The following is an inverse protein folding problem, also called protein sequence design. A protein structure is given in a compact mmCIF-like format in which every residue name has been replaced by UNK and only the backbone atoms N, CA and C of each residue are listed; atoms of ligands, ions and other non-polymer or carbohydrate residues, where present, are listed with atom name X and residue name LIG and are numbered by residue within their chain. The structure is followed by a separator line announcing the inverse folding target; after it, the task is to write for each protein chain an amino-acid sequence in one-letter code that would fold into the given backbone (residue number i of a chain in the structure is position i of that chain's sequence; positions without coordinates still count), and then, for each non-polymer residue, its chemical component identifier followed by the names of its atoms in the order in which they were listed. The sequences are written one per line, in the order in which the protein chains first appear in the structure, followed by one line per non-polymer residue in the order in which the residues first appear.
data_IF_417963805001
#
_entry.id   IF_417963805001
#
_cell.length_a   1.000
_cell.length_b   1.000
_cell.length_c   1.000
_cell.angle_alpha   90.00
_cell.angle_beta   90.00
_cell.angle_gamma   90.00
#
_symmetry.space_group_name_H-M   'P 1'
#
loop_
_entity.id
_entity.type
_entity.pdbx_description
1 polymer ?
#
# COMPACT_ATOMS: atom_id res chain seq x y z
N UNK A 1 -19.63 -22.53 -23.53
CA UNK A 1 -19.91 -21.19 -23.99
C UNK A 1 -19.90 -20.15 -22.92
N UNK A 2 -18.74 -19.74 -23.30
CA UNK A 2 -18.76 -18.08 -22.16
C UNK A 2 -19.85 -17.55 -21.59
N UNK A 3 -20.21 -17.17 -20.23
CA UNK A 3 -21.28 -15.67 -20.14
C UNK A 3 -20.07 -15.20 -19.93
N UNK A 4 -19.94 -13.92 -20.74
CA UNK A 4 -19.45 -12.62 -20.14
C UNK A 4 -19.91 -11.73 -18.89
N UNK A 5 -18.53 -11.01 -18.02
CA UNK A 5 -19.35 -10.70 -17.04
C UNK A 5 -19.54 -9.63 -17.42
N UNK A 6 -20.64 -9.01 -16.38
CA UNK A 6 -21.25 -7.55 -16.07
C UNK A 6 -21.29 -7.47 -14.46
N UNK A 7 -21.01 -5.82 -13.86
CA UNK A 7 -20.79 -5.79 -12.59
C UNK A 7 -19.77 -5.18 -11.85
N UNK A 8 -19.23 -3.65 -11.53
CA UNK A 8 -18.13 -3.74 -10.76
C UNK A 8 -18.00 -3.75 -9.70
N UNK A 9 -16.72 -4.61 -8.88
CA UNK A 9 -16.57 -4.48 -7.52
C UNK A 9 -16.81 -2.54 -7.14
N UNK A 10 -17.09 -1.85 -5.58
CA UNK A 10 -16.64 -0.86 -5.28
C UNK A 10 -15.42 -0.69 -5.21
N UNK A 11 -14.57 0.03 -6.03
CA UNK A 11 -13.28 0.04 -6.15
C UNK A 11 -12.43 0.39 -4.87
N UNK A 12 -11.26 -0.14 -4.16
CA UNK A 12 -10.40 0.36 -3.74
C UNK A 12 -9.44 1.18 -4.46
N UNK A 13 -9.21 2.64 -3.80
CA UNK A 13 -8.63 3.59 -4.72
C UNK A 13 -7.48 3.56 -5.53
N UNK A 14 -6.73 2.28 -5.33
CA UNK A 14 -5.80 1.20 -5.69
C UNK A 14 -5.51 -0.54 -6.50
N UNK A 15 -7.18 -0.13 -5.96
CA UNK A 15 -7.25 -1.70 -7.37
C UNK A 15 -6.67 -1.67 -8.67
N UNK A 16 -5.90 -2.15 -9.19
CA UNK A 16 -5.28 -2.44 -10.70
C UNK A 16 -6.61 -3.26 -10.64
N UNK A 17 -6.87 -3.76 -11.79
CA UNK A 17 -8.21 -4.11 -12.13
C UNK A 17 -7.91 -5.65 -13.10
N UNK A 18 -6.82 -6.34 -12.31
CA UNK A 18 -6.33 -7.88 -12.68
C UNK A 18 -5.67 -8.20 -11.85
N UNK A 19 -5.71 -9.78 -11.42
CA UNK A 19 -5.34 -10.84 -10.49
C UNK A 19 -6.11 -10.96 -9.19
N UNK A 20 -7.11 -11.04 -8.95
CA UNK A 20 -8.02 -11.79 -8.02
C UNK A 20 -9.64 -11.22 -7.95
N UNK A 21 -10.25 -11.78 -8.55
CA UNK A 21 -11.59 -11.12 -9.08
C UNK A 21 -12.45 -12.36 -8.00
N UNK A 22 -12.15 -13.26 -7.38
CA UNK A 22 -12.94 -14.11 -6.85
C UNK A 22 -13.08 -14.06 -5.32
N UNK A 23 -13.35 -13.02 -4.39
CA UNK A 23 -13.75 -12.58 -3.37
C UNK A 23 -14.33 -11.56 -2.81
N UNK A 24 -15.52 -11.29 -2.37
CA UNK A 24 -15.73 -9.74 -1.40
C UNK A 24 -14.85 -9.52 -0.18
N UNK A 25 -14.22 -8.44 -0.95
CA UNK A 25 -13.82 -7.64 0.08
C UNK A 25 -13.77 -7.04 1.85
N UNK A 26 -13.46 -7.88 2.46
CA UNK A 26 -13.67 -7.47 4.11
C UNK A 26 -12.62 -5.90 4.09
N UNK A 27 -13.91 -5.00 4.79
CA UNK A 27 -12.84 -3.59 4.57
C UNK A 27 -12.02 -3.43 5.45
N UNK A 28 -10.86 -2.97 4.79
CA UNK A 28 -9.66 -2.65 5.77
C UNK A 28 -8.55 -3.96 5.40
N UNK A 29 -7.02 -3.13 4.83
CA UNK A 29 -5.93 -4.47 4.75
C UNK A 29 -5.97 -5.70 5.34
N UNK A 30 -6.54 -5.71 6.96
CA UNK A 30 -6.49 -6.73 7.90
C UNK A 30 -7.53 -7.94 7.51
N UNK A 31 -8.32 -6.99 6.68
CA UNK A 31 -9.73 -8.13 6.77
C UNK A 31 -10.02 -8.37 5.08
N UNK A 32 -8.79 -7.85 4.38
CA UNK A 32 -8.50 -8.09 2.91
C UNK A 32 -9.39 -9.40 2.27
N UNK A 33 -9.56 -10.24 1.90
CA UNK A 33 -10.25 -11.77 1.34
C UNK A 33 -11.15 -11.91 2.29
N UNK A 34 -11.56 -11.55 3.42
CA UNK A 34 -12.48 -12.31 4.17
C UNK A 34 -13.78 -12.54 3.89
N UNK A 35 -14.55 -13.78 3.41
CA UNK A 35 -15.79 -13.72 2.96
C UNK A 35 -16.25 -14.61 4.04
N UNK A 36 -17.89 -14.13 3.95
CA UNK A 36 -19.00 -14.97 4.87
C UNK A 36 -19.46 -16.17 4.23
N UNK A 37 -19.70 -16.73 4.23
CA UNK A 37 -20.83 -17.76 2.96
C UNK A 37 -22.36 -17.27 4.10
N UNK A 38 -23.43 -17.64 3.17
CA UNK A 38 -24.67 -17.37 3.55
C UNK A 38 -25.19 -19.03 2.98
N UNK A 39 -26.73 -19.12 3.80
CA UNK A 39 -27.55 -20.15 2.73
C UNK A 39 -27.64 -19.66 1.26
N UNK A 40 -27.84 -20.77 0.60
CA UNK A 40 -28.03 -20.45 -0.74
C UNK A 40 -29.69 -19.85 -0.90
N UNK A 41 -29.85 -18.88 -1.02
CA UNK A 41 -30.98 -18.32 -1.74
C UNK A 41 -31.85 -18.09 -2.82
N UNK A 42 -32.75 -18.85 -2.69
CA UNK A 42 -33.99 -18.32 -4.37
C UNK A 42 -34.08 -16.88 -4.51
N UNK A 43 -34.52 -16.06 -3.50
CA UNK A 43 -34.95 -14.64 -3.61
C UNK A 43 -33.88 -14.11 -3.91
N UNK A 44 -34.02 -12.83 -4.91
CA UNK A 44 -32.70 -11.79 -5.09
C UNK A 44 -32.69 -10.83 -3.48
N UNK A 45 -31.31 -10.65 -3.69
CA UNK A 45 -30.65 -9.91 -2.21
C UNK A 45 -31.04 -8.41 -2.99
N UNK A 46 -31.19 -7.77 -1.75
CA UNK A 46 -31.48 -6.38 -2.26
C UNK A 46 -30.74 -5.30 -1.29
N UNK A 47 -29.93 -4.45 -2.13
CA UNK A 47 -29.28 -3.19 -1.37
C UNK A 47 -29.89 -2.28 0.06
N UNK A 48 -31.18 -2.08 -0.34
CA UNK A 48 -32.03 -1.49 0.30
C UNK A 48 -32.36 -2.20 1.82
N UNK A 49 -32.55 -3.41 1.84
CA UNK A 49 -32.62 -3.63 3.37
C UNK A 49 -31.19 -4.05 3.90
N UNK A 50 -29.97 -3.94 3.26
CA UNK A 50 -28.93 -3.74 3.74
C UNK A 50 -28.54 -2.56 4.38
N UNK A 51 -29.11 -1.70 3.48
CA UNK A 51 -28.90 -0.15 3.85
C UNK A 51 -29.38 -0.10 5.29
N UNK A 52 -30.80 -0.46 5.20
CA UNK A 52 -31.86 -0.56 6.65
C UNK A 52 -31.14 -0.83 8.03
N UNK A 53 -31.08 -2.58 7.18
CA UNK A 53 -30.26 -3.11 8.94
C UNK A 53 -28.81 -2.37 8.92
N UNK A 54 -27.71 -1.84 7.98
CA UNK A 54 -26.59 -1.08 8.53
C UNK A 54 -27.60 0.08 9.46
N UNK A 55 -28.31 1.11 9.21
CA UNK A 55 -28.70 2.07 9.84
C UNK A 55 -28.95 1.67 11.20
N UNK A 56 -30.15 0.60 11.18
CA UNK A 56 -30.83 -0.08 12.28
C UNK A 56 -29.41 -0.38 13.46
N UNK A 57 -28.50 -1.22 12.91
CA UNK A 57 -27.13 -1.92 13.74
C UNK A 57 -26.64 -0.07 14.37
N UNK A 58 -27.12 0.75 13.58
CA UNK A 58 -26.41 1.75 14.47
C UNK A 58 -24.65 2.25 13.80
N UNK A 59 -24.95 1.64 12.23
CA UNK A 59 -23.31 1.73 11.77
C UNK A 59 -23.20 3.50 11.79
N UNK A 60 -22.36 4.40 12.31
CA UNK A 60 -22.36 5.46 11.78
C UNK A 60 -21.77 5.85 10.56
N UNK A 61 -22.14 6.76 9.55
CA UNK A 61 -22.11 7.34 8.51
C UNK A 61 -20.13 7.99 8.63
N UNK A 62 -19.94 8.41 7.73
CA UNK A 62 -19.35 7.30 6.23
C UNK A 62 -19.26 6.20 6.39
N UNK A 63 -20.44 5.46 5.02
CA UNK A 63 -19.75 4.10 5.02
C UNK A 63 -19.57 3.37 3.68
N UNK A 64 -19.12 2.16 3.08
CA UNK A 64 -18.57 1.47 1.93
C UNK A 64 -19.52 0.37 2.25
N UNK A 65 -20.29 0.11 0.99
CA UNK A 65 -20.57 -1.33 1.06
C UNK A 65 -20.34 -2.11 -0.48
N UNK A 66 -19.70 -3.09 0.01
CA UNK A 66 -18.88 -4.00 -0.77
C UNK A 66 -20.07 -5.37 -1.49
N UNK A 67 -20.68 -4.92 -2.97
CA UNK A 67 -21.60 -6.07 -3.15
C UNK A 67 -21.03 -7.64 -3.29
N UNK A 68 -21.37 -8.43 -2.97
CA UNK A 68 -20.53 -10.17 -3.39
C UNK A 68 -20.86 -9.97 -4.49
N UNK A 69 -20.02 -10.76 -5.47
CA UNK A 69 -20.33 -11.14 -6.69
C UNK A 69 -21.41 -12.58 -6.80
N UNK A 70 -21.74 -13.40 -5.75
CA UNK A 70 -22.26 -14.03 -5.72
C UNK A 70 -23.79 -14.51 -4.60
N UNK A 71 -24.51 -14.38 -4.77
CA UNK A 71 -26.17 -14.36 -3.72
C UNK A 71 -26.09 -15.55 -2.28
N UNK A 72 -25.22 -16.64 -2.64
CA UNK A 72 -24.43 -17.21 -0.96
C UNK A 72 -23.69 -16.25 -0.28
N UNK A 73 -22.88 -15.20 -0.68
CA UNK A 73 -21.88 -14.94 0.21
C UNK A 73 -23.15 -12.91 1.00
N UNK A 74 -22.28 -13.36 1.97
CA UNK A 74 -22.88 -12.14 2.51
C UNK A 74 -22.39 -10.62 2.23
N UNK A 75 -23.10 -9.77 2.12
CA UNK A 75 -22.47 -8.12 1.86
C UNK A 75 -21.65 -7.28 2.74
N UNK A 76 -20.89 -7.00 2.47
CA UNK A 76 -19.76 -6.11 3.82
C UNK A 76 -19.80 -4.72 3.69
N UNK A 77 -20.59 -4.49 4.85
CA UNK A 77 -20.81 -2.85 4.94
C UNK A 77 -19.43 -2.61 6.28
N UNK A 78 -19.18 -1.28 5.81
CA UNK A 78 -17.77 -0.96 6.69
C UNK A 78 -17.89 0.65 6.89
N UNK A 79 -17.82 1.25 8.04
CA UNK A 79 -17.24 2.65 8.01
C UNK A 79 -16.09 3.08 7.55
N UNK A 80 -16.38 4.55 7.49
CA UNK A 80 -15.45 5.27 7.02
C UNK A 80 -14.65 5.96 8.27
N UNK A 81 -13.99 5.78 9.05
CA UNK A 81 -13.30 6.21 10.81
C UNK A 81 -12.84 6.92 10.76
N UNK A 82 -13.01 8.16 11.31
CA UNK A 82 -11.89 9.09 11.35
C UNK A 82 -11.17 8.81 12.07
N UNK A 83 -11.01 8.17 13.34
CA UNK A 83 -10.23 7.57 14.01
C UNK A 83 -10.32 5.64 13.71
N UNK A 84 -9.26 5.74 13.89
CA UNK A 84 -9.39 3.92 14.51
C UNK A 84 -10.28 3.44 15.14
N UNK A 85 -10.35 3.46 16.50
CA UNK A 85 -10.90 3.48 17.27
C UNK A 85 -12.75 2.78 17.22
N UNK A 86 -12.92 4.00 15.92
CA UNK A 86 -14.36 3.91 15.73
C UNK A 86 -14.43 2.55 14.13
N UNK A 87 -14.02 2.10 14.22
CA UNK A 87 -13.89 0.63 13.27
C UNK A 87 -14.96 -0.39 13.21
N UNK A 88 -15.65 0.07 12.47
CA UNK A 88 -16.62 -1.08 12.44
C UNK A 88 -16.89 -1.81 11.09
N UNK A 89 -17.31 -2.84 10.86
CA UNK A 89 -17.94 -4.08 9.73
C UNK A 89 -18.74 -4.49 9.96
N UNK A 90 -19.77 -4.74 9.43
CA UNK A 90 -21.14 -5.71 9.31
C UNK A 90 -20.82 -6.59 8.09
N UNK A 91 -21.24 -7.45 8.36
CA UNK A 91 -21.58 -8.16 7.55
C UNK A 91 -22.94 -9.05 7.33
N UNK A 92 -23.89 -8.67 5.99
CA UNK A 92 -25.13 -8.90 6.30
C UNK A 92 -26.27 -9.43 5.41
N UNK A 93 -26.29 -10.60 5.30
CA UNK A 93 -27.25 -11.06 4.17
C UNK A 93 -28.05 -10.30 3.53
N UNK A 94 -27.68 -10.52 2.50
CA UNK A 94 -28.43 -9.70 1.27
C UNK A 94 -30.13 -9.97 1.31
N UNK A 95 -30.19 -11.32 1.29
CA UNK A 95 -31.57 -11.77 1.07
C UNK A 95 -32.60 -11.25 2.56
N UNK A 96 -31.86 -11.87 3.67
CA UNK A 96 -32.68 -12.02 5.21
C UNK A 96 -32.45 -10.42 5.50
N UNK A 97 -31.16 -9.80 5.48
CA UNK A 97 -31.02 -8.35 6.26
C UNK A 97 -30.33 -9.32 7.37
N UNK A 98 -30.28 -10.24 7.97
CA UNK A 98 -29.51 -10.85 9.10
C UNK A 98 -28.09 -10.58 9.06
N UNK A 99 -27.67 -9.75 10.43
CA UNK A 99 -26.19 -9.43 10.59
C UNK A 99 -25.49 -11.05 10.90
N UNK A 100 -24.83 -11.30 9.64
CA UNK A 100 -23.84 -12.64 10.30
C UNK A 100 -22.66 -12.44 10.80
N UNK A 101 -21.84 -11.06 10.81
CA UNK A 101 -20.64 -10.60 12.17
C UNK A 101 -20.98 -9.58 11.95
N UNK A 102 -20.92 -9.01 13.18
CA UNK A 102 -20.70 -7.16 13.39
C UNK A 102 -19.29 -6.98 14.23
N UNK A 103 -17.96 -6.77 13.34
CA UNK A 103 -16.63 -6.65 13.64
C UNK A 103 -16.28 -5.26 14.20
N UNK A 104 -15.51 -4.87 15.29
CA UNK A 104 -15.16 -3.99 15.96
C UNK A 104 -13.86 -3.97 15.96
N UNK A 105 -12.99 -2.59 16.13
CA UNK A 105 -11.87 -2.39 16.34
C UNK A 105 -11.57 -3.04 17.95
N UNK A 106 -11.88 -2.89 18.59
CA UNK A 106 -11.48 -3.92 20.10
C UNK A 106 -11.01 -5.49 19.79
N UNK A 107 -11.79 -6.22 18.88
CA UNK A 107 -12.09 -7.43 18.71
C UNK A 107 -11.03 -7.93 17.45
N UNK A 108 -10.14 -6.72 16.85
CA UNK A 108 -8.61 -7.06 16.51
C UNK A 108 -7.48 -7.41 17.14
N UNK A 109 -6.59 -8.26 16.48
CA UNK A 109 -5.47 -8.91 17.52
C UNK A 109 -4.64 -7.42 17.32
N UNK A 110 -3.51 -7.72 18.43
CA UNK A 110 -2.34 -6.62 18.20
C UNK A 110 -1.58 -5.77 16.73
N UNK A 111 -1.51 -7.22 16.37
CA UNK A 111 -0.64 -6.57 14.95
C UNK A 111 -1.44 -5.73 14.22
N UNK A 112 -2.97 -6.69 14.27
CA UNK A 112 -4.14 -5.74 13.21
C UNK A 112 -4.58 -4.81 13.60
N UNK A 113 -4.31 -4.44 14.62
CA UNK A 113 -4.60 -2.75 15.63
C UNK A 113 -3.37 -2.09 14.94
N UNK A 114 -2.00 -2.79 14.97
CA UNK A 114 -0.79 -1.90 14.89
C UNK A 114 -0.95 -1.28 13.30
N UNK A 115 -1.58 -2.11 12.59
CA UNK A 115 -1.52 -1.64 11.46
C UNK A 115 -2.64 -0.70 11.07
N UNK A 116 -3.50 -1.33 11.18
CA UNK A 116 -4.86 0.12 11.06
C UNK A 116 -4.10 0.98 11.75
N UNK A 117 -3.77 1.03 12.69
CA UNK A 117 -3.13 2.44 13.09
C UNK A 117 -2.16 2.64 12.38
N UNK A 118 -0.86 2.32 11.80
CA UNK A 118 -0.60 2.92 11.37
C UNK A 118 -0.89 3.17 9.80
N UNK A 119 -1.70 2.94 9.36
CA UNK A 119 -2.32 3.28 8.12
C UNK A 119 -3.21 5.01 8.52
N UNK A 120 -3.98 4.85 9.16
CA UNK A 120 -4.55 5.64 9.45
C UNK A 120 -3.91 7.02 10.25
N UNK A 121 -2.68 7.16 11.02
CA UNK A 121 -2.05 7.96 11.27
C UNK A 121 -1.02 8.50 9.94
N UNK A 122 -0.81 7.39 8.84
CA UNK A 122 0.25 7.60 7.42
C UNK A 122 -0.81 8.61 6.80
N UNK A 123 -2.28 8.29 6.96
CA UNK A 123 -2.93 9.27 5.60
C UNK A 123 -3.39 10.28 6.64
N UNK A 124 -3.22 10.82 8.10
CA UNK A 124 -3.57 11.86 8.38
C UNK A 124 -5.02 11.95 8.93
N UNK A 125 -5.63 10.95 9.03
CA UNK A 125 -6.92 11.23 9.52
C UNK A 125 -6.57 10.55 11.34
N UNK A 126 -5.97 10.05 11.53
CA UNK A 126 -5.53 9.85 13.14
C UNK A 126 -5.31 11.17 13.96
N UNK A 127 -5.80 11.68 14.61
CA UNK A 127 -5.24 12.66 16.08
C UNK A 127 -5.58 14.15 14.72
N UNK A 128 -6.00 13.89 14.06
CA UNK A 128 -6.81 15.31 13.15
C UNK A 128 -5.68 16.21 12.40
N UNK A 129 -5.79 17.37 12.82
CA UNK A 129 -4.70 18.84 11.83
C UNK A 129 -3.25 18.45 12.60
N UNK A 130 -3.41 17.57 13.76
CA UNK A 130 -1.79 17.90 13.80
C UNK A 130 -0.79 16.69 13.61
N UNK A 131 -1.64 15.25 13.18
CA UNK A 131 -1.12 14.42 12.58
C UNK A 131 -0.73 15.13 11.15
N UNK A 132 -1.92 15.76 10.16
CA UNK A 132 -1.86 16.42 8.75
C UNK A 132 -0.23 17.10 8.43
N UNK A 133 0.14 17.93 9.72
CA UNK A 133 1.13 18.81 9.77
C UNK A 133 2.48 18.09 10.03
N UNK A 134 2.41 17.25 11.10
CA UNK A 134 3.58 16.11 11.22
C UNK A 134 3.72 15.44 9.88
N UNK A 135 2.72 14.53 8.95
CA UNK A 135 2.84 14.23 7.50
C UNK A 135 3.34 14.97 6.95
N UNK A 136 2.75 16.12 6.17
CA UNK A 136 3.51 17.32 5.65
C UNK A 136 4.89 17.55 5.77
N UNK A 137 5.14 17.98 7.18
CA UNK A 137 6.63 17.93 7.63
C UNK A 137 7.08 16.75 6.93
N UNK A 138 7.56 15.44 6.85
CA UNK A 138 8.04 14.44 6.27
C UNK A 138 7.63 14.48 4.75
N UNK A 139 6.58 14.38 4.26
CA UNK A 139 6.75 15.10 3.00
C UNK A 139 7.45 16.07 2.22
N UNK A 140 7.90 17.40 3.22
CA UNK A 140 8.89 18.12 3.02
C UNK A 140 10.17 18.37 3.54
N UNK A 141 10.34 17.14 4.21
CA UNK A 141 11.61 16.87 4.73
C UNK A 141 12.32 16.14 3.19
N UNK A 142 11.28 14.70 3.00
CA UNK A 142 12.07 14.22 1.88
C UNK A 142 12.32 15.47 0.37
N UNK A 143 11.42 15.83 0.55
CA UNK A 143 11.45 16.89 -0.99
C UNK A 143 13.17 17.48 -0.50
N UNK A 144 13.27 17.82 0.58
CA UNK A 144 14.41 19.21 1.20
C UNK A 144 15.87 17.74 0.65
N UNK A 145 15.31 16.79 1.16
CA UNK A 145 16.83 15.44 1.22
C UNK A 145 16.98 15.30 -0.39
N UNK A 146 16.01 14.44 -1.23
CA UNK A 146 15.95 14.55 -2.68
C UNK A 146 16.36 15.79 -3.71
N UNK A 147 16.40 16.88 -3.09
CA UNK A 147 17.10 18.13 -3.84
C UNK A 147 18.40 18.30 -3.46
N UNK A 148 18.67 18.20 -2.00
CA UNK A 148 20.00 18.45 -1.54
C UNK A 148 21.09 17.70 -1.73
N UNK A 149 20.40 15.95 -1.93
CA UNK A 149 21.42 15.12 -2.91
C UNK A 149 21.78 15.38 -4.28
N UNK A 150 20.46 15.75 -4.90
CA UNK A 150 20.60 16.23 -6.27
C UNK A 150 21.88 17.65 -6.56
N UNK A 151 21.83 18.50 -5.75
CA UNK A 151 22.62 19.48 -5.88
C UNK A 151 23.82 19.28 -5.16
N UNK A 152 23.91 18.66 -3.80
CA UNK A 152 25.32 17.96 -3.71
C UNK A 152 26.28 16.89 -4.74
N UNK A 153 24.65 16.23 -5.70
CA UNK A 153 25.49 14.74 -6.85
C UNK A 153 26.09 16.29 -7.73
N UNK A 154 25.32 17.45 -8.08
CA UNK A 154 25.61 17.91 -9.25
C UNK A 154 26.81 18.84 -9.04
N UNK A 155 27.49 19.39 -7.80
CA UNK A 155 28.39 20.38 -7.22
C UNK A 155 29.52 19.38 -7.22
N UNK A 156 29.28 17.77 -7.27
CA UNK A 156 30.68 17.02 -7.09
C UNK A 156 30.62 16.42 -8.26
N UNK A 157 30.38 16.15 -9.43
CA UNK A 157 29.74 15.51 -10.83
C UNK A 157 31.29 15.54 -11.36
N UNK A 158 31.76 14.41 -11.62
CA UNK A 158 33.31 14.22 -13.00
C UNK A 158 32.85 15.65 -13.83
N UNK A 159 33.63 16.57 -14.50
CA UNK A 159 33.73 17.07 -15.90
C UNK A 159 33.73 16.00 -16.84
N UNK A 160 33.58 14.94 -16.80
CA UNK A 160 33.97 14.12 -18.19
C UNK A 160 32.50 13.31 -18.12
N UNK A 161 31.62 13.25 -17.18
CA UNK A 161 30.17 12.94 -17.39
C UNK A 161 29.58 12.41 -16.30
N UNK A 162 28.24 11.68 -16.88
CA UNK A 162 27.80 11.34 -15.55
C UNK A 162 27.93 9.99 -14.75
N UNK A 163 28.71 10.36 -13.50
CA UNK A 163 29.12 9.35 -13.07
C UNK A 163 29.09 9.62 -11.64
N UNK A 164 29.23 8.73 -10.92
CA UNK A 164 29.57 8.61 -8.94
C UNK A 164 30.96 9.59 -8.86
N UNK A 165 30.34 10.24 -7.95
CA UNK A 165 31.52 11.49 -7.16
C UNK A 165 32.77 10.54 -6.64
N UNK A 166 34.10 11.09 -7.18
CA UNK A 166 34.97 9.70 -6.82
C UNK A 166 35.59 10.00 -5.63
N UNK A 167 34.89 10.56 -4.35
CA UNK A 167 35.18 10.88 -3.32
C UNK A 167 34.70 9.69 -2.28
N UNK A 168 36.13 8.52 -2.23
CA UNK A 168 35.75 7.24 -1.25
C UNK A 168 35.01 7.77 -0.04
N UNK A 169 34.36 7.45 0.63
CA UNK A 169 33.58 7.52 2.31
C UNK A 169 34.98 7.24 3.04
N UNK A 170 35.21 7.76 4.11
CA UNK A 170 36.23 7.50 5.49
C UNK A 170 35.66 5.96 6.14
N UNK A 171 36.23 5.03 6.96
CA UNK A 171 35.68 3.72 7.30
C UNK A 171 35.10 3.73 7.90
N UNK A 172 34.61 5.16 8.72
CA UNK A 172 33.32 5.36 9.71
C UNK A 172 32.19 5.35 9.14
N UNK A 173 32.02 6.35 8.19
CA UNK A 173 30.70 6.76 7.42
C UNK A 173 30.84 5.63 6.71
N UNK A 174 31.28 4.39 5.91
CA UNK A 174 31.15 3.31 5.44
C UNK A 174 30.38 2.98 6.21
N UNK A 175 30.51 2.30 7.21
CA UNK A 175 30.07 1.79 8.16
C UNK A 175 29.53 1.89 8.91
N UNK A 176 29.01 3.04 8.76
CA UNK A 176 27.67 4.10 9.43
C UNK A 176 26.40 3.72 8.50
N UNK A 177 26.82 3.95 6.94
CA UNK A 177 25.96 3.97 6.08
C UNK A 177 25.40 2.18 5.98
N UNK A 178 26.88 1.35 5.83
CA UNK A 178 26.39 0.06 5.88
C UNK A 178 25.32 -0.51 6.80
N UNK A 179 25.73 -0.11 8.19
CA UNK A 179 25.02 -0.47 9.21
C UNK A 179 23.51 0.11 9.05
N UNK A 180 23.02 1.16 8.27
CA UNK A 180 21.80 1.35 8.02
C UNK A 180 21.19 0.16 6.99
N UNK A 181 21.65 0.21 5.25
CA UNK A 181 21.39 -0.11 4.24
C UNK A 181 20.96 -1.56 4.65
N UNK A 182 21.92 -2.39 5.67
CA UNK A 182 21.95 -3.57 5.38
C UNK A 182 20.61 -4.39 6.14
N UNK A 183 20.52 -3.66 7.78
CA UNK A 183 19.17 -4.53 8.29
C UNK A 183 17.75 -3.74 7.27
N UNK A 184 17.28 -2.76 6.40
CA UNK A 184 16.74 -2.32 5.83
C UNK A 184 16.59 -3.63 4.56
N UNK A 185 17.54 -3.90 3.76
CA UNK A 185 17.66 -4.30 2.62
C UNK A 185 17.30 -5.74 3.56
N UNK A 186 17.23 -6.32 4.33
CA UNK A 186 16.95 -7.60 4.93
C UNK A 186 15.50 -7.54 4.89
N UNK A 187 14.87 -6.23 5.96
CA UNK A 187 13.68 -6.31 5.94
C UNK A 187 12.36 -6.03 5.21
N UNK A 188 13.14 -5.37 3.94
CA UNK A 188 12.58 -4.76 2.78
C UNK A 188 13.17 -5.67 1.29
N UNK A 189 12.76 -7.12 0.58
CA UNK A 189 14.22 -7.53 -0.07
C UNK A 189 14.05 -6.82 -1.30
N UNK A 190 12.71 -5.77 -1.36
CA UNK A 190 13.00 -5.15 -3.07
C UNK A 190 14.17 -4.01 -3.07
N UNK A 191 13.89 -3.27 -1.89
CA UNK A 191 15.14 -2.42 -1.81
C UNK A 191 16.69 -2.79 -1.72
N UNK A 192 16.65 -4.06 -1.25
CA UNK A 192 18.37 -4.69 -0.98
C UNK A 192 18.66 -5.55 -2.71
N UNK A 193 17.31 -5.94 -3.28
CA UNK A 193 17.63 -6.17 -5.25
C UNK A 193 18.02 -5.17 -6.16
N UNK A 194 17.10 -3.88 -5.54
CA UNK A 194 17.23 -2.64 -6.79
C UNK A 194 18.41 -2.34 -6.36
N UNK A 195 19.05 -1.95 -5.00
CA UNK A 195 20.54 -1.82 -4.77
C UNK A 195 21.38 -2.45 -5.80
N UNK A 196 21.82 -4.00 -5.51
CA UNK A 196 22.40 -5.57 -6.17
C UNK A 196 22.16 -4.63 -7.51
N UNK A 197 21.06 -4.40 -8.38
CA UNK A 197 20.95 -4.40 -9.55
C UNK A 197 21.41 -3.42 -10.31
N UNK A 198 21.35 -1.87 -9.36
CA UNK A 198 21.90 -0.59 -9.56
C UNK A 198 23.66 -1.04 -9.35
N UNK A 199 24.10 -1.45 -8.41
CA UNK A 199 25.75 -1.75 -8.65
C UNK A 199 26.13 -2.79 -9.76
N UNK A 200 24.97 -3.89 -10.22
CA UNK A 200 25.53 -4.42 -11.38
C UNK A 200 25.64 -3.59 -12.74
N UNK A 201 24.47 -2.51 -12.87
CA UNK A 201 24.16 -1.90 -14.03
C UNK A 201 25.73 -1.18 -13.80
N UNK A 202 25.59 -0.18 -12.73
CA UNK A 202 27.12 0.24 -12.84
C UNK A 202 28.37 -0.06 -13.29
N UNK A 203 28.54 -1.31 -12.68
CA UNK A 203 29.98 -2.54 -13.13
C UNK A 203 29.87 -2.82 -14.80
N UNK A 204 28.79 -2.96 -15.41
CA UNK A 204 28.37 -2.97 -16.94
C UNK A 204 28.63 -1.45 -17.48
N UNK A 205 28.14 -0.55 -17.23
CA UNK A 205 28.50 0.70 -18.00
C UNK A 205 29.49 1.15 -18.18
N UNK A 206 30.58 0.69 -16.58
CA UNK A 206 32.20 1.46 -16.38
C UNK A 206 32.69 0.21 -16.95
N UNK A 207 32.45 -0.66 -17.54
CA UNK A 207 32.97 -1.43 -17.88
C UNK A 207 32.95 -1.75 -19.66
N UNK A 208 31.57 -1.36 -20.37
CA UNK A 208 31.34 -0.66 -21.74
C UNK A 208 32.70 0.67 -21.85
N UNK A 209 32.14 1.52 -20.80
CA UNK A 209 32.79 3.03 -21.50
C UNK A 209 34.66 2.72 -21.59
N UNK A 210 34.68 1.88 -20.49
CA UNK A 210 36.39 1.03 -21.03
C UNK A 210 37.16 0.82 -22.16
N UNK A 211 35.65 -0.33 -22.25
CA UNK A 211 36.38 -0.95 -23.86
C UNK A 211 35.90 0.29 -24.76
N UNK A 212 35.11 1.01 -25.08
CA UNK A 212 35.32 2.08 -26.26
C UNK A 212 36.51 3.45 -26.08
N UNK A 213 36.81 3.26 -24.63
CA UNK A 213 37.89 4.60 -24.29
C UNK A 213 39.61 3.43 -25.23
N UNK A 214 39.45 2.12 -25.23
CA UNK A 214 40.66 1.94 -25.42
C UNK A 214 40.69 1.53 -26.70
N UNK A 215 39.32 1.47 -27.43
CA UNK A 215 39.37 1.10 -29.42
C UNK A 215 40.11 2.54 -29.92
N UNK A 216 39.25 3.74 -29.26
CA UNK A 216 40.45 5.13 -29.71
C UNK A 216 41.63 5.11 -29.75
N UNK A 217 42.31 4.48 -28.46
CA UNK A 217 43.62 4.63 -28.84
C UNK A 217 44.63 3.82 -29.55
N UNK A 218 43.56 3.18 -29.80
CA UNK A 218 44.61 1.94 -30.44
C UNK A 218 43.98 1.74 -32.19
N UNK A 219 43.55 3.12 -32.74
CA UNK A 219 43.17 3.84 -34.10
C UNK A 219 44.25 3.84 -34.50
N UNK A 220 44.74 3.48 -35.95
CA UNK A 220 45.98 4.16 -36.76
C UNK A 220 46.11 5.82 -36.92
#
# INVERSE_FOLDING_TARGET
VQPTPLGASAASPWEHAQHKADAPNGVGWTMEGATLSGPAHHASPSLGRVVETATHAGLARPWLISVPASSDLAWTVARQPARVEDTRTLYVDGVTGEVRADIRYEQFGWGAKAFEWGIATHQGTQYGAINRWVMLSGCVAVWLLAISGLVMWWRRRPSSGLGAPTATPGPRVRAAVLGIVIPFSIIYPLTGLSLLAAILLDRVAMAVRRRFAISERTAP
#
